data_IF_859727203268
#
_entry.id   IF_859727203268
#
_cell.length_a   1.000
_cell.length_b   1.000
_cell.length_c   1.000
_cell.angle_alpha   90.00
_cell.angle_beta   90.00
_cell.angle_gamma   90.00
#
_symmetry.space_group_name_H-M   'P 1'
#
loop_
_entity.id
_entity.type
_entity.pdbx_description
1 polymer ?
#
# COMPACT_ATOMS: atom_id res chain seq x y z
N UNK A 1 16.85 25.67 2.55
CA UNK A 1 15.97 25.21 3.10
C UNK A 1 16.60 23.92 4.21
N UNK A 2 17.25 23.04 3.17
CA UNK A 2 17.89 21.86 3.93
C UNK A 2 18.70 22.41 5.22
N UNK A 3 19.82 23.35 4.60
CA UNK A 3 20.58 24.24 5.46
C UNK A 3 20.22 24.99 6.89
N UNK A 4 18.99 24.77 6.78
CA UNK A 4 18.03 25.63 7.99
C UNK A 4 17.62 24.59 8.78
N UNK A 5 17.43 23.21 7.81
CA UNK A 5 16.88 22.24 8.72
C UNK A 5 18.06 21.47 9.24
N UNK A 6 18.99 21.22 8.66
CA UNK A 6 19.90 20.23 8.81
C UNK A 6 19.40 19.09 8.43
N UNK A 7 18.62 18.82 7.78
CA UNK A 7 18.62 17.25 7.17
C UNK A 7 18.36 17.29 5.39
N UNK A 8 18.52 16.13 4.61
CA UNK A 8 19.03 16.16 3.37
C UNK A 8 17.34 15.73 2.62
N UNK A 9 16.41 16.89 2.77
CA UNK A 9 14.70 17.11 2.43
C UNK A 9 14.91 16.47 0.65
N UNK A 10 15.14 16.65 0.12
CA UNK A 10 15.89 16.01 -1.95
C UNK A 10 15.77 14.54 -1.43
N UNK A 11 16.81 14.25 -0.83
CA UNK A 11 17.30 12.70 -0.40
C UNK A 11 16.07 11.92 0.02
N UNK A 12 15.37 12.50 1.03
CA UNK A 12 14.25 11.60 1.26
C UNK A 12 13.03 11.55 0.34
N UNK A 13 12.95 12.78 -0.56
CA UNK A 13 12.22 12.82 -1.10
C UNK A 13 12.33 11.48 -2.58
N UNK A 14 13.36 11.98 -2.84
CA UNK A 14 14.42 10.88 -3.97
C UNK A 14 13.99 9.21 -3.39
N UNK A 15 14.33 9.30 -2.36
CA UNK A 15 14.68 7.85 -2.04
C UNK A 15 12.98 6.69 -1.66
N UNK A 16 12.07 8.16 -1.33
CA UNK A 16 10.66 7.88 -1.16
C UNK A 16 9.83 7.59 -2.42
N UNK A 17 9.93 8.48 -3.57
CA UNK A 17 9.74 7.97 -5.10
C UNK A 17 10.31 7.00 -5.89
N UNK A 18 11.56 6.76 -5.78
CA UNK A 18 12.43 5.39 -5.57
C UNK A 18 11.52 3.73 -5.62
N UNK A 19 11.22 4.42 -3.89
CA UNK A 19 10.23 3.04 -3.40
C UNK A 19 9.18 2.40 -3.97
N UNK A 20 8.63 3.67 -4.53
CA UNK A 20 7.58 3.39 -5.44
C UNK A 20 7.39 2.13 -6.76
N UNK A 21 8.92 2.70 -7.29
CA UNK A 21 9.32 1.55 -8.67
C UNK A 21 8.51 0.46 -8.69
N UNK A 22 9.74 -0.07 -7.66
CA UNK A 22 9.22 -1.70 -8.06
C UNK A 22 7.73 -2.45 -7.67
N UNK A 23 7.02 -1.46 -7.04
CA UNK A 23 5.27 -1.67 -7.06
C UNK A 23 4.84 -1.04 -8.49
N UNK A 24 5.42 -0.35 -8.93
CA UNK A 24 4.87 0.08 -10.30
C UNK A 24 5.18 -0.42 -11.68
N UNK A 25 6.37 -1.37 -11.22
CA UNK A 25 6.78 -2.09 -12.57
C UNK A 25 5.73 -3.37 -12.32
N UNK A 26 6.04 -4.15 -10.73
CA UNK A 26 5.31 -4.76 -10.76
C UNK A 26 3.97 -5.22 -11.13
N UNK A 27 3.00 -3.65 -11.03
CA UNK A 27 1.75 -4.17 -10.96
C UNK A 27 1.54 -3.61 -12.26
N UNK A 28 2.23 -2.77 -13.33
CA UNK A 28 2.00 -3.28 -14.56
C UNK A 28 2.23 -4.24 -15.08
N UNK A 29 2.84 -5.21 -15.48
CA UNK A 29 3.60 -6.81 -15.60
C UNK A 29 2.35 -7.35 -14.93
N UNK A 30 1.26 -7.53 -13.60
CA UNK A 30 0.23 -7.93 -13.73
C UNK A 30 -0.39 -7.40 -14.23
N UNK A 31 -0.82 -6.61 -13.84
CA UNK A 31 -2.23 -5.90 -14.44
C UNK A 31 -2.64 -5.98 -16.05
N UNK A 32 -1.42 -6.70 -16.73
CA UNK A 32 -1.50 -6.31 -18.09
C UNK A 32 -1.46 -4.74 -18.48
N UNK A 33 -0.63 -4.55 -19.88
CA UNK A 33 -0.43 -3.57 -20.50
C UNK A 33 -1.93 -3.06 -21.15
N UNK A 34 -2.39 -1.87 -20.30
CA UNK A 34 -3.31 -1.04 -21.39
C UNK A 34 -3.39 -0.64 -22.54
N UNK A 35 -4.17 -0.84 -23.16
CA UNK A 35 -4.36 -0.14 -24.32
C UNK A 35 -4.71 1.44 -24.42
N UNK A 36 -3.51 2.08 -23.40
CA UNK A 36 -3.74 3.53 -23.23
C UNK A 36 -3.21 3.91 -22.09
N UNK A 37 -2.62 5.33 -21.86
CA UNK A 37 -2.16 6.14 -20.68
C UNK A 37 -3.47 6.24 -19.40
N UNK A 38 -5.40 6.33 -20.10
CA UNK A 38 -6.79 6.95 -19.51
C UNK A 38 -7.05 5.78 -19.23
N UNK A 39 -6.87 4.20 -19.55
CA UNK A 39 -7.98 3.34 -19.48
C UNK A 39 -7.38 2.62 -18.29
N UNK A 40 -8.24 2.47 -17.62
CA UNK A 40 -8.51 1.63 -16.59
C UNK A 40 -9.04 0.28 -16.92
N UNK A 41 -8.35 -0.53 -17.80
CA UNK A 41 -8.90 -1.58 -18.25
C UNK A 41 -8.20 -3.36 -17.86
N UNK A 42 -7.13 -3.18 -17.17
CA UNK A 42 -6.70 -4.16 -16.34
C UNK A 42 -7.78 -4.39 -15.19
N UNK A 43 -7.64 -6.13 -15.11
CA UNK A 43 -8.48 -6.78 -14.15
C UNK A 43 -8.42 -6.81 -12.58
N UNK A 44 -7.06 -6.14 -11.94
CA UNK A 44 -6.48 -5.87 -10.93
C UNK A 44 -7.71 -4.39 -11.07
N UNK A 45 -7.12 -3.43 -11.68
CA UNK A 45 -7.53 -1.93 -11.67
C UNK A 45 -9.40 -2.06 -11.56
N UNK A 46 -9.95 -2.83 -12.22
CA UNK A 46 -11.60 -3.44 -12.26
C UNK A 46 -11.95 -3.86 -10.78
N UNK A 47 -11.01 -4.87 -10.29
CA UNK A 47 -11.44 -5.44 -8.78
C UNK A 47 -10.93 -4.52 -7.77
N UNK A 48 -9.87 -3.53 -8.17
CA UNK A 48 -9.82 -2.35 -7.03
C UNK A 48 -10.79 -1.19 -7.00
N UNK A 49 -11.96 -1.26 -8.48
CA UNK A 49 -12.98 -0.12 -8.42
C UNK A 49 -14.27 -0.90 -7.77
N UNK A 50 -14.33 -2.22 -7.49
CA UNK A 50 -15.69 -2.69 -7.56
C UNK A 50 -15.50 -3.32 -5.80
N UNK A 51 -14.41 -2.68 -5.37
CA UNK A 51 -14.53 -3.62 -3.93
C UNK A 51 -14.90 -3.04 -2.73
N UNK A 52 -16.02 -1.76 -2.97
CA UNK A 52 -17.11 -0.94 -1.79
C UNK A 52 -18.18 -2.18 -1.16
N UNK A 53 -18.46 -2.89 -1.68
CA UNK A 53 -19.24 -4.44 -1.48
C UNK A 53 -18.73 -5.54 -0.67
N UNK A 54 -17.01 -5.88 -0.26
CA UNK A 54 -16.70 -7.04 -0.10
C UNK A 54 -16.77 -7.07 2.05
N UNK A 55 -17.38 -7.88 2.98
CA UNK A 55 -17.03 -8.45 3.59
C UNK A 55 -15.70 -8.55 4.44
N UNK A 56 -15.52 -8.21 5.48
CA UNK A 56 -13.88 -8.39 6.19
C UNK A 56 -14.15 -10.18 6.89
N UNK A 57 -13.50 -10.57 6.21
CA UNK A 57 -12.77 -12.46 5.74
C UNK A 57 -11.51 -12.62 6.54
N UNK A 58 -11.27 -13.49 7.36
CA UNK A 58 -10.07 -13.41 7.93
C UNK A 58 -8.81 -14.05 6.55
N UNK A 59 -7.81 -13.28 6.27
CA UNK A 59 -7.08 -13.59 5.23
C UNK A 59 -5.73 -14.56 6.08
N UNK A 60 -4.83 -15.22 5.17
CA UNK A 60 -3.66 -15.47 5.49
C UNK A 60 -2.74 -14.89 6.14
N UNK A 61 -2.01 -14.71 7.09
CA UNK A 61 -1.02 -14.17 7.72
C UNK A 61 -0.14 -14.14 6.60
N UNK A 62 0.94 -12.38 6.50
CA UNK A 62 1.77 -12.56 5.69
C UNK A 62 3.10 -11.28 6.47
N UNK A 63 4.03 -12.72 7.18
CA UNK A 63 5.16 -12.29 8.14
C UNK A 63 5.63 -10.67 7.68
N UNK A 64 5.56 -9.52 8.05
CA UNK A 64 6.20 -8.27 8.00
C UNK A 64 7.01 -7.95 9.13
N UNK A 65 7.98 -7.43 8.81
CA UNK A 65 8.82 -6.44 10.11
C UNK A 65 8.55 -4.94 9.85
N UNK A 66 7.88 -4.40 10.13
CA UNK A 66 7.37 -3.03 10.01
C UNK A 66 8.65 -2.35 10.97
N UNK A 67 9.31 -1.26 10.83
CA UNK A 67 9.69 -0.45 11.50
C UNK A 67 8.98 0.13 12.59
N UNK A 68 9.11 -0.12 13.92
CA UNK A 68 8.30 1.31 14.78
C UNK A 68 8.54 2.59 14.59
N UNK A 69 7.77 3.15 14.51
CA UNK A 69 7.54 4.31 14.26
C UNK A 69 7.09 5.56 15.38
N UNK A 70 8.37 5.86 15.54
CA UNK A 70 7.71 6.62 17.20
C UNK A 70 6.99 7.04 16.93
N UNK A 71 6.78 8.21 16.30
CA UNK A 71 5.94 9.59 15.88
C UNK A 71 4.41 9.26 14.91
N UNK A 72 3.58 8.55 15.38
CA UNK A 72 2.49 8.38 14.41
C UNK A 72 1.69 9.32 14.45
N UNK A 73 1.92 10.73 15.33
CA UNK A 73 1.10 12.11 15.11
C UNK A 73 1.46 12.62 13.80
N UNK A 74 2.51 12.36 13.18
CA UNK A 74 3.45 13.12 12.06
C UNK A 74 2.90 12.44 10.71
N UNK A 75 1.89 11.47 10.98
CA UNK A 75 1.98 10.27 10.00
C UNK A 75 0.58 10.94 9.09
N UNK A 76 0.67 11.23 8.16
CA UNK A 76 -0.96 11.69 6.92
C UNK A 76 -1.60 10.18 7.23
N UNK A 77 -3.31 10.75 6.73
CA UNK A 77 -4.39 9.41 7.08
C UNK A 77 -2.98 8.08 6.08
N UNK A 78 -3.53 8.37 5.26
CA UNK A 78 -3.26 7.35 4.00
C UNK A 78 -1.38 6.49 4.71
N UNK A 79 -0.44 7.20 4.79
CA UNK A 79 0.62 6.43 5.73
C UNK A 79 0.00 5.58 6.98
N UNK A 80 -0.63 6.14 7.88
CA UNK A 80 -1.64 5.41 9.35
C UNK A 80 -2.16 4.68 9.09
N UNK A 81 -2.50 4.81 7.45
CA UNK A 81 -3.55 3.50 7.40
C UNK A 81 -3.18 2.13 6.82
N UNK A 82 -1.85 2.73 6.00
CA UNK A 82 -0.79 1.62 5.46
C UNK A 82 -0.27 1.09 6.70
N UNK A 83 0.31 1.73 7.78
CA UNK A 83 0.67 0.66 8.74
C UNK A 83 -0.27 0.27 9.80
N UNK A 84 -1.27 0.86 9.95
CA UNK A 84 -2.17 -0.13 10.94
C UNK A 84 -2.66 -1.28 9.84
N UNK A 85 -2.98 -1.42 8.22
CA UNK A 85 -3.38 -2.78 7.56
C UNK A 85 -2.45 -3.86 7.70
N UNK A 86 -1.13 -2.91 7.68
CA UNK A 86 -0.05 -4.24 7.39
C UNK A 86 0.63 -4.74 8.70
N UNK A 87 -0.12 -4.32 9.58
CA UNK A 87 -0.13 -4.45 10.93
C UNK A 87 -1.50 -6.01 11.37
N UNK A 88 -2.21 -5.27 10.49
CA UNK A 88 -3.46 -6.41 10.38
C UNK A 88 -3.35 -7.29 9.47
N UNK A 89 -2.42 -7.22 8.61
CA UNK A 89 -2.14 -8.60 7.64
C UNK A 89 -0.81 -9.39 8.30
N UNK A 90 -0.07 -9.28 9.20
CA UNK A 90 0.54 -9.40 10.24
C UNK A 90 0.17 -10.71 11.28
N UNK A 91 -1.19 -10.21 12.07
CA UNK A 91 -1.43 -10.58 13.30
C UNK A 91 -2.89 -11.25 13.27
N UNK A 92 -2.99 -11.40 11.73
CA UNK A 92 -4.62 -11.39 11.12
C UNK A 92 -5.97 -10.73 11.92
N UNK A 93 -5.42 -9.60 12.80
CA UNK A 93 -6.71 -9.10 13.85
C UNK A 93 -7.33 -7.89 13.11
N UNK A 94 -8.63 -8.15 12.32
CA UNK A 94 -8.94 -7.04 11.64
C UNK A 94 -9.89 -6.07 12.42
N UNK A 95 -9.29 -4.90 12.90
CA UNK A 95 -9.86 -3.93 13.57
C UNK A 95 -11.64 -3.30 12.56
N UNK A 96 -13.09 -3.21 12.77
CA UNK A 96 -13.65 -3.47 12.47
C UNK A 96 -13.54 -1.89 11.69
N UNK A 97 -13.14 -0.58 12.31
CA UNK A 97 -12.95 0.36 11.83
C UNK A 97 -11.76 0.79 11.21
N UNK A 98 -11.11 -0.24 10.94
CA UNK A 98 -10.09 0.19 9.59
C UNK A 98 -11.06 -0.69 8.24
N UNK A 99 -11.98 -1.44 8.38
CA UNK A 99 -13.01 -1.63 6.96
C UNK A 99 -13.51 -0.69 6.45
N UNK A 100 -14.22 0.28 7.11
CA UNK A 100 -14.68 1.04 7.00
C UNK A 100 -14.13 2.34 6.57
N UNK A 101 -12.67 2.14 6.39
CA UNK A 101 -12.17 3.84 5.81
C UNK A 101 -11.72 3.28 4.80
N UNK A 102 -12.29 4.62 3.64
CA UNK A 102 -11.99 4.20 2.50
C UNK A 102 -10.91 5.04 1.30
N UNK A 103 -9.59 4.80 1.41
CA UNK A 103 -8.70 5.33 0.62
C UNK A 103 -9.08 6.39 -0.24
N UNK A 104 -9.94 6.47 -0.90
CA UNK A 104 -10.71 7.82 -1.44
C UNK A 104 -9.79 7.12 -3.08
N UNK A 105 -10.31 7.94 -4.13
CA UNK A 105 -10.33 7.41 -5.67
C UNK A 105 -8.58 7.09 -6.34
N UNK A 106 -8.73 5.79 -6.70
CA UNK A 106 -7.37 5.82 -7.63
C UNK A 106 -6.97 6.68 -8.36
N UNK A 107 -5.85 6.99 -8.27
CA UNK A 107 -4.77 7.79 -9.34
C UNK A 107 -3.49 7.48 -9.24
N UNK A 108 -3.16 7.44 -10.80
CA UNK A 108 -1.80 7.04 -11.12
C UNK A 108 -0.78 7.83 -10.69
N UNK A 109 -0.54 8.93 -10.13
CA UNK A 109 0.34 9.69 -9.34
C UNK A 109 0.22 9.64 -7.63
N UNK A 110 -1.12 8.57 -7.21
CA UNK A 110 -0.63 7.92 -5.93
C UNK A 110 -0.72 6.69 -5.69
N UNK A 111 0.60 6.33 -5.37
CA UNK A 111 0.49 4.92 -5.31
C UNK A 111 0.68 4.11 -3.95
N UNK A 112 0.71 5.27 -2.78
CA UNK A 112 0.48 5.04 -1.37
C UNK A 112 -0.95 4.06 -1.69
N UNK A 113 -2.00 5.30 -2.38
CA UNK A 113 -3.37 5.01 -2.48
C UNK A 113 -3.49 3.55 -3.07
N UNK A 114 -3.26 3.20 -4.09
CA UNK A 114 -3.27 1.63 -4.20
C UNK A 114 -2.48 1.10 -3.67
N UNK A 115 -1.24 1.12 -3.17
CA UNK A 115 -1.33 -0.12 -2.07
C UNK A 115 -1.81 -0.51 -0.82
N UNK A 116 -2.51 0.48 -0.23
CA UNK A 116 -3.38 1.05 0.80
C UNK A 116 -4.84 -0.10 0.14
N UNK A 117 -5.24 0.00 -1.18
CA UNK A 117 -6.55 -0.66 -1.86
C UNK A 117 -6.08 -2.14 -1.72
N UNK A 118 -5.16 -2.34 -2.25
CA UNK A 118 -4.29 -3.58 -2.54
C UNK A 118 -4.50 -4.41 -1.21
N UNK A 119 -4.16 -3.77 -0.54
CA UNK A 119 -3.54 -4.55 1.08
C UNK A 119 -5.54 -4.34 1.68
N UNK A 120 -6.12 -3.58 1.54
CA UNK A 120 -7.34 -3.62 1.90
C UNK A 120 -8.02 -5.05 1.40
N UNK A 121 -7.55 -4.68 -0.16
CA UNK A 121 -8.69 -5.92 -0.93
C UNK A 121 -8.06 -7.77 -0.26
N UNK A 122 -6.93 -7.43 -0.64
CA UNK A 122 -6.05 -8.57 0.42
C UNK A 122 -6.86 -9.33 1.55
N UNK A 123 -7.17 -8.39 2.70
CA UNK A 123 -7.78 -8.48 3.77
C UNK A 123 -9.72 -8.91 3.70
N UNK A 124 -10.17 -8.03 2.32
CA UNK A 124 -11.37 -8.74 2.43
C UNK A 124 -12.09 -9.73 1.21
N UNK A 125 -11.16 -9.79 0.64
CA UNK A 125 -11.27 -10.98 -0.36
C UNK A 125 -11.28 -12.24 0.48
N UNK A 126 -12.14 -13.10 0.04
CA UNK A 126 -12.82 -14.71 0.89
C UNK A 126 -10.77 -15.85 -0.24
N UNK A 127 -10.90 -16.82 -0.44
CA UNK A 127 -10.34 -17.88 -0.81
C UNK A 127 -9.80 -17.21 -1.73
N UNK A 128 -10.42 -16.51 -2.74
CA UNK A 128 -10.49 -16.57 -4.27
C UNK A 128 -9.06 -15.58 -4.54
N UNK A 129 -8.54 -14.84 -3.77
CA UNK A 129 -8.01 -13.68 -3.76
C UNK A 129 -6.69 -14.55 -4.89
N UNK A 130 -6.53 -13.80 -6.56
CA UNK A 130 -5.78 -14.24 -7.27
C UNK A 130 -4.12 -14.14 -7.09
N UNK A 131 -3.19 -15.14 -7.57
CA UNK A 131 -1.99 -15.19 -6.87
C UNK A 131 -1.13 -13.77 -7.50
N UNK A 132 -1.75 -13.01 -8.60
CA UNK A 132 -1.70 -11.51 -8.41
C UNK A 132 -1.66 -10.53 -7.58
N UNK A 133 -2.98 -10.87 -6.97
CA UNK A 133 -2.91 -9.99 -5.61
C UNK A 133 -2.29 -10.62 -4.62
N UNK A 134 -1.97 -11.67 -4.31
CA UNK A 134 -0.72 -12.22 -3.17
C UNK A 134 0.48 -11.86 -3.40
N UNK A 135 0.86 -11.54 -4.37
CA UNK A 135 1.95 -11.12 -5.31
C UNK A 135 2.54 -9.69 -4.89
N UNK A 136 1.56 -8.73 -5.17
CA UNK A 136 1.64 -7.68 -5.10
C UNK A 136 1.28 -7.33 -3.88
N UNK A 137 0.77 -7.84 -2.73
CA UNK A 137 0.65 -7.64 -1.28
C UNK A 137 1.64 -7.91 -0.55
N UNK A 138 2.55 -9.16 -0.88
CA UNK A 138 3.31 -9.87 -0.25
C UNK A 138 4.89 -8.75 -0.67
N UNK A 139 4.94 -7.79 -2.06
CA UNK A 139 5.52 -6.61 -2.27
C UNK A 139 5.71 -5.68 -1.57
N UNK A 140 4.30 -4.93 -1.27
CA UNK A 140 3.75 -3.90 -0.23
C UNK A 140 4.41 -4.18 0.70
N UNK A 141 3.62 -5.26 1.50
CA UNK A 141 4.35 -5.17 3.10
C UNK A 141 5.61 -5.72 3.26
N UNK A 142 6.22 -6.47 2.28
CA UNK A 142 7.62 -6.76 2.99
C UNK A 142 8.73 -5.81 2.13
N UNK A 143 8.54 -4.89 1.28
CA UNK A 143 9.63 -4.51 0.51
C UNK A 143 8.75 -2.56 0.94
N UNK A 144 7.73 -2.54 0.46
CA UNK A 144 7.33 -1.32 -0.31
C UNK A 144 6.98 -0.15 1.47
N UNK A 145 6.36 -1.02 2.06
CA UNK A 145 5.53 -0.59 3.23
C UNK A 145 7.58 -0.50 4.61
N UNK A 146 8.11 -1.82 4.47
CA UNK A 146 8.94 -2.17 5.30
C UNK A 146 10.06 -0.10 5.11
N UNK A 147 10.18 -0.65 3.57
CA UNK A 147 11.32 0.43 3.08
C UNK A 147 10.47 2.08 3.33
N UNK A 148 9.40 2.31 3.24
CA UNK A 148 9.20 3.20 3.43
C UNK A 148 9.19 3.91 5.14
N UNK A 149 8.68 3.17 6.16
CA UNK A 149 8.50 3.32 7.36
C UNK A 149 10.37 3.40 7.83
N UNK A 150 11.38 3.09 7.20
CA UNK A 150 12.36 2.69 7.53
C UNK A 150 12.94 4.62 7.06
N UNK A 151 12.77 4.96 5.62
CA UNK A 151 13.14 6.32 5.14
C UNK A 151 12.35 7.40 6.27
N UNK A 152 11.04 6.77 6.93
CA UNK A 152 10.50 7.90 7.47
C UNK A 152 10.71 7.97 9.11
N UNK A 153 11.65 6.98 9.55
CA UNK A 153 12.48 6.76 10.96
C UNK A 153 13.78 7.63 10.72
N UNK A 154 14.03 7.84 9.94
CA UNK A 154 15.35 9.08 9.41
C UNK A 154 14.91 10.05 8.28
N UNK A 155 14.41 11.05 8.44
CA UNK A 155 14.04 11.91 7.77
C UNK A 155 15.37 12.91 7.71
#
# INVERSE_FOLDING_TARGET
>A
MELILNRPLQWFVCQLHANELPLRHRFAHVDKTTTGPRSLTGEIRKSLARWEKLSVVSSTPIENTLCEVTNKKDLSTDQLYLMEICEVINCLHCRESLSKINPGKVCHSRWLRIANRILKFNVQAHENSSEAFLTLTTLITKVSASMWFKIKAKP
#
